data_IF_806216540569
#
_entry.id   IF_806216540569
#
_cell.length_a   1.000
_cell.length_b   1.000
_cell.length_c   1.000
_cell.angle_alpha   90.00
_cell.angle_beta   90.00
_cell.angle_gamma   90.00
#
_symmetry.space_group_name_H-M   'P 1'
#
loop_
_entity.id
_entity.type
_entity.pdbx_description
1 polymer ?
#
# COMPACT_ATOMS: atom_id res chain seq x y z
N UNK A 1 -1.58 -37.68 -34.55
CA UNK A 1 -0.12 -37.70 -33.38
C UNK A 1 0.13 -35.78 -33.20
N UNK A 2 -0.20 -35.35 -34.31
CA UNK A 2 0.11 -33.78 -33.79
C UNK A 2 -0.86 -33.17 -32.90
N UNK A 3 -2.34 -33.75 -33.15
CA UNK A 3 -3.57 -33.47 -32.03
C UNK A 3 -3.00 -33.78 -30.48
N UNK A 4 -2.16 -34.85 -30.05
CA UNK A 4 -1.53 -35.77 -29.30
C UNK A 4 -0.77 -34.36 -28.58
N UNK A 5 0.22 -33.90 -29.78
CA UNK A 5 1.35 -32.86 -29.03
C UNK A 5 0.87 -31.91 -28.47
N UNK A 6 -0.06 -31.29 -29.25
CA UNK A 6 -1.06 -29.61 -28.80
C UNK A 6 -1.50 -29.83 -27.61
N UNK A 7 -2.36 -31.24 -27.55
CA UNK A 7 -3.10 -31.50 -26.06
C UNK A 7 -1.81 -31.71 -24.80
N UNK A 8 -0.29 -32.35 -25.02
CA UNK A 8 0.58 -32.07 -23.67
C UNK A 8 0.98 -30.67 -23.80
N UNK A 9 1.24 -30.17 -25.29
CA UNK A 9 1.61 -28.59 -24.44
C UNK A 9 0.75 -27.36 -23.97
N UNK A 10 -0.59 -27.62 -24.59
CA UNK A 10 -1.32 -26.96 -23.50
C UNK A 10 -1.36 -27.59 -21.62
N UNK A 11 -1.31 -29.01 -21.67
CA UNK A 11 -1.47 -29.42 -20.01
C UNK A 11 -0.08 -28.52 -19.20
N UNK A 12 1.30 -28.65 -19.80
CA UNK A 12 2.31 -27.92 -19.61
C UNK A 12 2.31 -26.44 -19.43
N UNK A 13 1.88 -26.10 -20.04
CA UNK A 13 1.41 -24.34 -19.85
C UNK A 13 0.88 -24.16 -18.72
N UNK A 14 -0.13 -25.10 -18.68
CA UNK A 14 -1.52 -24.95 -17.54
C UNK A 14 -0.72 -25.20 -15.92
N UNK A 15 0.31 -25.17 -15.38
CA UNK A 15 1.03 -25.44 -14.20
C UNK A 15 2.21 -24.46 -13.44
N UNK A 16 2.22 -23.61 -14.27
CA UNK A 16 2.63 -22.17 -13.77
C UNK A 16 1.72 -21.74 -12.97
N UNK A 17 1.42 -21.52 -12.14
CA UNK A 17 0.88 -20.48 -11.25
C UNK A 17 1.44 -18.88 -11.35
N UNK A 18 0.36 -18.19 -11.99
CA UNK A 18 0.88 -16.77 -12.72
C UNK A 18 1.45 -16.02 -11.27
N UNK A 19 2.83 -15.65 -11.85
CA UNK A 19 3.55 -15.63 -10.59
C UNK A 19 3.61 -14.36 -9.78
N UNK A 20 3.19 -14.19 -8.33
CA UNK A 20 3.01 -13.29 -7.73
C UNK A 20 4.00 -12.23 -7.51
N UNK A 21 3.91 -11.09 -7.60
CA UNK A 21 4.89 -9.99 -7.26
C UNK A 21 4.61 -9.25 -6.12
N UNK A 22 5.37 -8.81 -5.69
CA UNK A 22 5.49 -8.32 -4.36
C UNK A 22 6.55 -6.73 -4.35
N UNK A 23 5.71 -5.67 -4.70
CA UNK A 23 6.30 -4.57 -4.40
C UNK A 23 6.96 -3.60 -2.84
N UNK A 24 7.77 -3.47 -2.79
CA UNK A 24 7.72 -2.82 -1.59
C UNK A 24 8.02 -0.96 -1.42
N UNK A 25 7.38 -0.12 -1.04
CA UNK A 25 7.69 1.25 -1.49
C UNK A 25 7.73 2.04 -0.62
N UNK A 26 8.90 2.96 -0.16
CA UNK A 26 9.60 3.91 0.67
C UNK A 26 8.16 4.75 1.19
N UNK A 27 7.51 4.66 1.87
CA UNK A 27 6.57 5.85 2.95
C UNK A 27 7.06 6.95 3.96
N UNK A 28 9.09 6.81 4.10
CA UNK A 28 9.23 7.10 4.82
C UNK A 28 9.99 6.38 6.15
N UNK A 29 9.68 7.31 7.07
CA UNK A 29 10.13 7.11 8.49
C UNK A 29 9.67 7.17 9.56
N UNK A 30 8.95 6.61 10.84
CA UNK A 30 8.42 7.07 12.06
C UNK A 30 9.25 7.16 13.35
N UNK A 31 9.72 8.14 13.72
CA UNK A 31 10.27 8.35 15.24
C UNK A 31 9.63 7.36 16.50
N UNK A 32 10.63 6.47 17.07
CA UNK A 32 9.29 6.28 18.39
C UNK A 32 9.09 6.86 19.47
N UNK A 33 8.00 7.18 19.71
CA UNK A 33 7.29 7.84 21.14
C UNK A 33 7.57 7.88 22.36
N UNK A 34 8.22 6.11 22.55
CA UNK A 34 9.50 6.23 23.48
C UNK A 34 10.28 5.06 22.87
N UNK A 35 11.61 5.86 22.70
CA UNK A 35 12.84 4.65 22.19
C UNK A 35 13.61 4.20 23.36
N UNK A 36 13.70 4.99 24.94
CA UNK A 36 13.97 4.36 25.67
C UNK A 36 13.78 2.75 26.40
N UNK A 37 12.45 1.98 25.89
CA UNK A 37 12.42 1.04 26.17
C UNK A 37 13.08 -0.23 25.10
N UNK A 38 13.58 0.51 23.90
CA UNK A 38 14.58 -0.23 23.08
C UNK A 38 15.77 -0.35 23.18
N UNK A 39 16.22 0.73 23.74
CA UNK A 39 17.48 1.20 23.92
C UNK A 39 18.11 0.17 24.66
N UNK A 40 17.12 0.18 26.07
CA UNK A 40 17.64 -0.07 27.61
C UNK A 40 17.60 -2.06 27.36
N UNK A 41 16.80 -2.55 25.85
CA UNK A 41 17.18 -3.70 25.47
C UNK A 41 18.86 -4.21 24.21
N UNK A 42 18.99 -3.03 24.23
CA UNK A 42 20.34 -2.97 23.34
C UNK A 42 19.80 -2.62 21.36
N UNK A 43 18.75 -2.43 21.66
CA UNK A 43 18.58 -1.74 20.36
C UNK A 43 19.07 -0.42 19.80
N UNK A 44 19.75 -0.36 18.77
CA UNK A 44 20.61 0.93 18.32
C UNK A 44 19.80 1.64 17.58
N UNK A 45 18.60 1.00 16.42
CA UNK A 45 18.38 1.84 15.87
C UNK A 45 16.82 1.78 15.89
N UNK A 46 16.16 3.11 16.43
CA UNK A 46 14.49 3.31 17.05
C UNK A 46 13.68 3.97 16.10
N UNK A 47 14.19 4.15 14.89
CA UNK A 47 13.40 5.12 13.51
C UNK A 47 13.04 3.71 13.14
N UNK A 48 11.78 3.42 12.77
CA UNK A 48 11.22 2.95 12.19
C UNK A 48 10.41 3.47 10.54
N UNK A 49 10.63 2.01 9.60
CA UNK A 49 10.49 2.10 8.48
C UNK A 49 8.84 2.50 8.14
N UNK A 50 8.31 3.05 7.42
CA UNK A 50 6.94 3.01 7.08
C UNK A 50 7.03 2.38 5.98
N UNK A 51 6.19 1.54 5.56
CA UNK A 51 6.07 1.04 4.01
C UNK A 51 4.47 0.67 3.36
N UNK A 52 4.72 0.28 2.24
CA UNK A 52 3.15 -0.06 1.43
C UNK A 52 3.74 -0.99 0.98
N UNK A 53 2.99 -1.76 0.47
CA UNK A 53 3.45 -3.28 -0.43
C UNK A 53 1.86 -3.55 -1.44
N UNK A 54 2.63 -3.21 -2.62
CA UNK A 54 1.73 -3.93 -3.91
C UNK A 54 1.94 -5.33 -3.83
N UNK A 55 0.69 -6.11 -3.77
CA UNK A 55 0.73 -7.54 -3.72
C UNK A 55 0.07 -7.83 -5.34
N UNK A 56 0.56 -8.17 -6.24
CA UNK A 56 0.02 -8.31 -7.09
C UNK A 56 -0.17 -9.73 -7.58
N UNK A 57 -1.14 -10.15 -7.08
CA UNK A 57 -1.47 -11.36 -7.27
C UNK A 57 -2.56 -11.94 -8.57
N UNK A 58 -2.75 -13.49 -9.18
CA UNK A 58 -3.53 -13.63 -10.09
C UNK A 58 -5.10 -13.40 -10.43
N UNK A 59 -5.51 -13.46 -8.87
CA UNK A 59 -6.61 -13.77 -8.48
C UNK A 59 -7.15 -11.94 -8.17
N UNK A 60 -6.15 -11.00 -8.46
CA UNK A 60 -5.98 -9.65 -7.87
C UNK A 60 -5.26 -8.73 -7.36
N UNK A 61 -4.99 -7.60 -7.33
CA UNK A 61 -4.08 -6.65 -6.78
C UNK A 61 -4.49 -6.27 -5.26
N UNK A 62 -3.72 -6.77 -4.34
CA UNK A 62 -3.86 -5.85 -2.93
C UNK A 62 -3.07 -4.72 -2.90
N UNK A 63 -3.18 -3.47 -2.66
CA UNK A 63 -2.35 -2.87 -1.69
C UNK A 63 -2.53 -2.59 -0.14
N UNK A 64 -1.47 -2.58 0.78
CA UNK A 64 -1.83 -3.43 1.80
C UNK A 64 -0.36 -2.12 2.63
N UNK A 65 -0.86 -1.12 3.48
CA UNK A 65 -0.76 0.30 3.77
C UNK A 65 -1.13 1.40 2.57
N UNK A 66 -0.73 2.51 3.47
CA UNK A 66 -0.34 3.92 2.39
C UNK A 66 0.14 5.19 3.04
N UNK A 67 0.85 4.63 3.97
CA UNK A 67 2.02 5.61 4.65
C UNK A 67 1.27 6.10 5.76
N UNK A 68 1.96 6.93 6.34
CA UNK A 68 1.59 8.08 7.42
C UNK A 68 0.59 9.03 7.01
N UNK A 69 1.84 9.88 6.32
CA UNK A 69 1.43 10.88 5.92
C UNK A 69 0.76 10.76 4.54
N UNK A 70 -0.55 11.52 4.53
CA UNK A 70 -1.32 11.34 3.16
C UNK A 70 -0.59 12.43 1.76
N UNK A 71 -0.10 11.48 0.46
CA UNK A 71 0.23 12.28 -0.77
C UNK A 71 0.07 14.02 -1.07
N UNK A 72 -1.20 14.00 -0.98
CA UNK A 72 -1.17 15.70 -1.08
C UNK A 72 -0.56 16.77 -0.09
N UNK A 73 -0.36 16.04 1.11
CA UNK A 73 0.59 16.68 2.18
C UNK A 73 2.24 16.90 1.84
N UNK A 74 2.52 16.00 0.66
CA UNK A 74 4.12 15.45 0.81
C UNK A 74 4.60 16.54 0.01
N UNK A 75 5.36 16.98 -0.10
CA UNK A 75 6.37 18.34 -0.72
C UNK A 75 7.73 17.63 -1.07
N UNK A 76 8.29 18.02 -2.51
CA UNK A 76 9.16 17.71 -3.24
C UNK A 76 10.43 17.49 -2.06
N UNK A 77 10.88 18.51 -1.31
CA UNK A 77 11.89 18.95 -0.54
C UNK A 77 11.47 17.82 0.85
N UNK A 78 10.55 16.89 1.22
CA UNK A 78 9.96 16.15 2.18
C UNK A 78 8.57 17.01 3.18
N UNK A 79 8.35 15.78 3.79
CA UNK A 79 7.24 16.36 4.88
C UNK A 79 7.39 15.79 6.45
N UNK A 80 7.40 16.60 7.24
CA UNK A 80 7.74 16.01 8.46
C UNK A 80 6.47 16.16 9.34
N UNK A 81 5.38 15.35 9.79
CA UNK A 81 4.34 15.38 10.73
C UNK A 81 4.31 15.06 11.61
N UNK A 82 4.27 15.44 12.49
CA UNK A 82 4.56 14.50 14.63
C UNK A 82 5.38 13.99 14.30
N UNK A 83 5.68 12.78 14.08
CA UNK A 83 7.10 11.97 14.24
C UNK A 83 7.28 11.08 12.64
N UNK A 84 6.22 11.31 11.89
CA UNK A 84 6.79 10.72 10.48
C UNK A 84 7.44 11.98 9.52
N UNK A 85 8.33 10.78 9.01
CA UNK A 85 8.93 12.00 7.65
C UNK A 85 8.27 11.14 6.50
N UNK A 86 8.51 11.83 5.44
CA UNK A 86 8.12 11.15 4.32
C UNK A 86 8.74 12.50 3.01
N UNK A 87 9.64 11.67 2.01
CA UNK A 87 9.98 12.69 0.76
C UNK A 87 9.41 11.49 -0.04
N UNK A 88 8.84 10.60 -0.43
CA UNK A 88 7.97 10.28 -2.10
C UNK A 88 6.47 9.51 -1.51
N UNK A 89 6.12 10.51 -2.86
CA UNK A 89 4.23 10.07 -2.75
C UNK A 89 4.25 8.87 -2.93
N UNK A 90 3.21 8.08 -2.76
CA UNK A 90 3.15 6.67 -3.30
C UNK A 90 2.47 6.55 -4.20
N UNK A 91 1.46 7.38 -4.78
CA UNK A 91 0.84 7.50 -5.76
C UNK A 91 2.32 7.83 -7.32
N UNK A 92 3.32 8.48 -7.08
CA UNK A 92 4.31 9.19 -7.74
C UNK A 92 4.95 7.33 -7.79
N UNK A 93 5.23 6.60 -7.05
CA UNK A 93 6.27 5.77 -6.68
C UNK A 93 5.17 4.42 -7.47
N UNK A 94 4.00 4.23 -7.54
CA UNK A 94 3.04 3.44 -8.33
C UNK A 94 2.98 3.61 -9.98
N UNK A 95 2.90 5.29 -9.73
CA UNK A 95 3.06 5.33 -11.42
C UNK A 95 4.79 4.87 -12.00
N UNK A 96 5.83 4.95 -11.12
CA UNK A 96 6.93 4.45 -11.92
C UNK A 96 6.98 3.06 -12.36
N UNK A 97 6.18 2.25 -11.70
CA UNK A 97 6.07 0.61 -11.87
C UNK A 97 5.06 0.64 -12.66
N UNK A 98 4.12 1.81 -12.85
CA UNK A 98 3.17 1.45 -14.13
C UNK A 98 1.97 0.87 -13.65
N UNK A 99 1.53 1.11 -12.49
CA UNK A 99 0.23 0.84 -11.67
C UNK A 99 -0.33 2.39 -11.49
N UNK A 100 -1.95 2.30 -11.45
CA UNK A 100 -2.74 3.73 -10.70
C UNK A 100 -3.12 2.90 -9.92
N UNK A 101 -3.98 4.14 -8.94
CA UNK A 101 -4.65 3.35 -8.07
C UNK A 101 -6.29 2.65 -8.40
N UNK A 102 -6.67 2.79 -9.62
CA UNK A 102 -7.61 1.96 -10.42
C UNK A 102 -7.13 0.55 -11.06
N UNK A 103 -5.92 -0.13 -10.64
CA UNK A 103 -5.97 -0.84 -11.01
C UNK A 103 -5.51 -2.19 -9.55
N UNK A 104 -6.08 -1.66 -8.31
CA UNK A 104 -5.94 -2.14 -6.80
C UNK A 104 -7.56 -2.43 -6.51
N UNK A 105 -7.61 -4.16 -6.77
CA UNK A 105 -9.28 -4.70 -6.88
C UNK A 105 -8.91 -5.50 -5.15
N UNK A 106 -8.42 -5.58 -4.82
CA UNK A 106 -8.69 -6.39 -2.95
C UNK A 106 -8.38 -5.29 -2.13
N UNK A 107 -9.26 -5.37 -1.13
CA UNK A 107 -9.39 -4.36 -0.34
C UNK A 107 -7.80 -3.27 0.39
N UNK A 108 -8.15 -2.58 0.45
CA UNK A 108 -6.84 -1.44 1.36
C UNK A 108 -6.90 -1.79 2.46
N UNK A 109 -5.94 -2.39 2.98
CA UNK A 109 -5.51 -2.29 4.39
C UNK A 109 -4.68 -1.32 4.81
N UNK A 110 -5.11 -0.63 5.68
CA UNK A 110 -4.29 0.63 5.81
C UNK A 110 -4.25 0.11 7.83
N UNK A 111 -3.31 0.59 8.13
CA UNK A 111 -2.59 0.13 9.09
C UNK A 111 -2.85 1.64 9.82
N UNK A 112 -3.70 1.71 10.60
CA UNK A 112 -3.72 2.90 11.86
C UNK A 112 -2.70 3.11 12.63
N UNK A 113 -1.69 3.23 12.70
CA UNK A 113 -0.71 3.74 13.71
C UNK A 113 -1.31 5.39 14.06
N UNK A 114 -1.79 4.58 15.78
CA UNK A 114 -1.91 6.04 16.21
C UNK A 114 -1.02 6.68 16.55
N UNK A 115 -0.67 7.82 15.87
CA UNK A 115 0.18 9.00 16.24
C UNK A 115 -0.77 9.82 16.60
N UNK A 116 -0.22 9.73 18.03
CA UNK A 116 -0.85 11.19 19.50
C UNK A 116 -1.92 11.43 19.72
N UNK A 117 -2.84 9.76 19.67
CA UNK A 117 -4.03 9.73 20.43
C UNK A 117 -5.35 10.23 20.05
N UNK A 118 -4.90 10.99 18.63
CA UNK A 118 -5.95 11.99 17.97
C UNK A 118 -6.27 10.61 16.76
N UNK A 119 -7.77 10.26 16.62
CA UNK A 119 -8.07 9.19 15.38
C UNK A 119 -8.06 10.15 13.89
N UNK A 120 -6.87 10.50 13.50
CA UNK A 120 -6.90 10.50 12.20
C UNK A 120 -7.12 9.57 11.29
N UNK A 121 -8.43 9.13 11.13
CA UNK A 121 -8.88 7.88 10.16
C UNK A 121 -8.99 8.66 8.87
N UNK A 122 -8.13 7.88 7.94
CA UNK A 122 -8.85 7.49 6.79
C UNK A 122 -9.86 6.86 6.20
N UNK A 123 -10.62 6.59 7.74
CA UNK A 123 -12.32 5.64 6.84
C UNK A 123 -12.80 6.29 6.17
N UNK A 124 -13.01 5.23 5.00
CA UNK A 124 -13.75 5.21 4.00
C UNK A 124 -15.25 4.86 5.00
N UNK A 125 -15.73 5.77 5.04
CA UNK A 125 -17.49 5.68 5.37
C UNK A 125 -18.40 5.17 4.14
N UNK A 126 -18.81 4.16 4.02
CA UNK A 126 -20.29 3.74 3.02
C UNK A 126 -20.52 5.10 3.14
N UNK A 127 -21.17 5.90 1.56
CA UNK A 127 -21.98 6.92 2.06
C UNK A 127 -23.57 6.60 2.46
N UNK A 128 -23.91 7.11 3.27
CA UNK A 128 -25.10 6.69 3.70
C UNK A 128 -26.44 6.81 2.56
N UNK A 129 -27.04 5.44 2.22
CA UNK A 129 -27.45 5.67 1.11
C UNK A 129 -28.85 6.47 0.43
N UNK A 130 -28.59 7.28 -0.10
CA UNK A 130 -29.03 8.08 -1.25
C UNK A 130 -29.28 7.93 -2.53
N UNK A 131 -30.44 7.49 -3.06
CA UNK A 131 -30.79 7.20 -4.81
C UNK A 131 -30.12 7.90 -5.76
N UNK A 132 -29.10 7.87 -6.30
CA UNK A 132 -29.11 8.16 -8.00
C UNK A 132 -27.61 8.12 -8.60
N UNK A 133 -27.84 6.87 -9.45
CA UNK A 133 -26.93 7.27 -10.84
C UNK A 133 -25.66 8.19 -10.52
N UNK A 134 -24.42 7.68 -10.23
CA UNK A 134 -22.98 7.70 -10.33
C UNK A 134 -22.08 6.96 -9.51
N UNK A 135 -21.33 6.14 -10.32
CA UNK A 135 -19.97 5.46 -9.72
C UNK A 135 -19.04 6.84 -8.86
N UNK A 136 -19.25 7.15 -7.56
CA UNK A 136 -18.80 8.31 -7.19
C UNK A 136 -17.50 6.88 -6.92
N UNK A 137 -16.39 6.66 -6.99
CA UNK A 137 -15.09 6.13 -6.70
C UNK A 137 -14.66 7.41 -5.70
N UNK A 138 -15.30 8.03 -4.85
CA UNK A 138 -14.60 8.96 -3.98
C UNK A 138 -14.24 8.19 -2.46
N UNK A 139 -12.98 7.07 -2.80
CA UNK A 139 -12.09 7.04 -1.51
C UNK A 139 -10.54 6.72 -1.44
N UNK A 140 -9.77 7.42 -2.00
CA UNK A 140 -8.56 7.50 -1.13
C UNK A 140 -7.75 9.54 -1.56
N UNK A 141 -7.03 9.78 -1.23
CA UNK A 141 -6.52 10.79 -1.51
C UNK A 141 -5.10 10.21 -0.93
N UNK A 142 -4.88 9.41 -2.12
CA UNK A 142 -3.29 8.90 -3.04
C UNK A 142 -3.58 9.46 -3.97
#
# INVERSE_FOLDING_TARGET
MALLVKLLIAILVAQTPPSVRLYIFDCGTLKSGNPDVLLQRGVTTTDMSVTAYLIVHPRGTLLWETGVIPDDLIQPAGTTEARATAHKRLQSQLAEIGYKPSDITIEKVAAVLRVDGHEKSTRCRPAASGNSMGREHACLRI
#
